data_IF_613936910694
#
_entry.id   IF_613936910694
#
_cell.length_a   1.000
_cell.length_b   1.000
_cell.length_c   1.000
_cell.angle_alpha   90.00
_cell.angle_beta   90.00
_cell.angle_gamma   90.00
#
_symmetry.space_group_name_H-M   'P 1'
#
loop_
_entity.id
_entity.type
_entity.pdbx_description
1 polymer ?
#
# COMPACT_ATOMS: atom_id res chain seq x y z
N UNK A 1 -19.85 -3.33 -10.68
CA UNK A 1 -18.43 -2.87 -10.53
C UNK A 1 -17.37 -2.96 -9.64
N UNK A 2 -16.81 -2.05 -9.78
CA UNK A 2 -15.73 -2.35 -8.78
C UNK A 2 -15.28 -1.36 -7.86
N UNK A 3 -14.82 -1.62 -6.82
CA UNK A 3 -14.70 -1.66 -5.20
C UNK A 3 -13.27 -1.53 -4.85
N UNK A 4 -12.62 -0.36 -4.90
CA UNK A 4 -10.82 -0.12 -4.29
C UNK A 4 -11.09 0.03 -3.15
N UNK A 5 -10.31 -0.90 -2.36
CA UNK A 5 -11.31 -0.83 -0.48
C UNK A 5 -9.43 -0.81 -0.48
N UNK A 6 -9.16 0.07 0.93
CA UNK A 6 -7.95 0.55 1.48
C UNK A 6 -7.89 1.30 2.97
N UNK A 7 -7.18 1.20 3.61
CA UNK A 7 -6.65 1.74 4.86
C UNK A 7 -5.94 3.01 4.90
N UNK A 8 -6.51 4.21 5.51
CA UNK A 8 -5.79 5.56 5.03
C UNK A 8 -5.26 5.94 6.33
N UNK A 9 -3.72 6.39 6.34
CA UNK A 9 -3.32 6.90 7.79
C UNK A 9 -3.08 8.79 7.39
N UNK A 10 -2.12 9.25 6.36
CA UNK A 10 -1.67 10.33 6.17
C UNK A 10 -1.14 10.11 4.86
N UNK A 11 -0.99 9.09 3.92
CA UNK A 11 -0.25 9.19 3.02
C UNK A 11 -0.61 10.09 1.46
N UNK A 12 -1.23 11.79 1.64
CA UNK A 12 -2.05 11.99 0.88
C UNK A 12 -1.52 12.06 -0.47
N UNK A 13 -0.36 12.24 -0.89
CA UNK A 13 0.30 11.95 -2.07
C UNK A 13 0.58 10.31 -2.66
N UNK A 14 0.30 9.66 -1.88
CA UNK A 14 0.06 8.20 -2.18
C UNK A 14 -1.36 7.91 -2.28
N UNK A 15 -2.50 8.58 -1.77
CA UNK A 15 -3.82 9.16 -2.35
C UNK A 15 -3.88 9.47 -3.53
N UNK A 16 -3.93 10.46 -3.41
CA UNK A 16 -3.60 11.39 -4.88
C UNK A 16 -3.29 10.15 -6.14
N UNK A 17 -1.79 9.95 -5.92
CA UNK A 17 -1.31 9.04 -7.49
C UNK A 17 -2.67 8.13 -7.78
N UNK A 18 -2.75 7.37 -6.44
CA UNK A 18 -3.59 6.17 -6.93
C UNK A 18 -5.25 6.66 -7.08
N UNK A 19 -5.77 7.36 -6.33
CA UNK A 19 -6.97 8.17 -7.55
C UNK A 19 -7.49 8.16 -8.66
N UNK A 20 -5.92 9.09 -9.14
CA UNK A 20 -5.51 9.24 -10.30
C UNK A 20 -5.58 8.29 -11.36
N UNK A 21 -4.31 7.12 -10.89
CA UNK A 21 -4.28 6.26 -11.55
C UNK A 21 -5.84 5.23 -12.19
N UNK A 22 -6.53 5.36 -10.85
CA UNK A 22 -7.75 3.88 -10.86
C UNK A 22 -9.14 4.82 -11.31
N UNK A 23 -9.05 6.10 -11.52
CA UNK A 23 -9.86 6.70 -11.66
C UNK A 23 -10.94 6.67 -13.07
N UNK A 24 -10.16 5.78 -14.07
CA UNK A 24 -11.17 5.61 -15.33
C UNK A 24 -11.26 4.00 -14.81
N UNK A 25 -11.14 2.83 -13.98
CA UNK A 25 -11.26 2.22 -14.48
C UNK A 25 -12.34 1.48 -13.07
N UNK A 26 -12.16 2.35 -11.77
CA UNK A 26 -12.84 1.83 -10.52
C UNK A 26 -14.27 2.88 -10.50
N UNK A 27 -14.53 2.07 -9.82
CA UNK A 27 -16.63 3.11 -9.85
C UNK A 27 -16.89 3.67 -8.08
N UNK A 28 -16.31 3.00 -7.10
CA UNK A 28 -16.13 2.88 -5.60
C UNK A 28 -14.60 3.16 -4.81
N UNK A 29 -14.10 3.90 -4.22
CA UNK A 29 -13.11 4.33 -3.33
C UNK A 29 -13.49 4.37 -1.99
N UNK A 30 -13.07 2.69 -1.34
CA UNK A 30 -13.50 2.47 0.15
C UNK A 30 -12.44 3.20 0.50
N UNK A 31 -12.30 4.19 1.63
CA UNK A 31 -11.19 4.51 2.39
C UNK A 31 -11.57 4.41 3.83
N UNK A 32 -11.01 3.58 4.37
CA UNK A 32 -11.03 3.16 5.85
C UNK A 32 -10.05 4.07 6.39
N UNK A 33 -10.25 5.05 7.52
CA UNK A 33 -9.60 6.09 8.22
C UNK A 33 -10.52 5.89 9.95
N UNK A 34 -8.86 5.53 10.49
CA UNK A 34 -9.35 5.53 12.19
C UNK A 34 -9.18 7.17 12.60
N UNK A 35 -9.33 7.77 13.49
CA UNK A 35 -9.23 8.72 14.71
C UNK A 35 -7.87 8.59 15.60
N UNK A 36 -7.29 7.27 15.38
CA UNK A 36 -5.94 6.89 16.05
C UNK A 36 -5.23 6.61 15.12
N UNK A 37 -3.93 6.34 15.40
CA UNK A 37 -2.89 5.53 15.08
C UNK A 37 -2.70 3.82 15.40
N UNK A 38 -2.26 3.21 14.72
CA UNK A 38 -2.05 1.76 14.97
C UNK A 38 -1.30 1.57 16.68
N UNK A 39 -0.74 2.76 17.10
CA UNK A 39 0.12 2.64 18.97
C UNK A 39 -1.36 3.27 19.62
N UNK A 40 -2.65 3.83 18.99
CA UNK A 40 -3.54 4.20 19.55
C UNK A 40 -3.58 5.87 20.29
N UNK A 41 -2.01 6.59 19.61
CA UNK A 41 -2.37 7.69 19.94
C UNK A 41 -3.33 8.85 18.75
N UNK A 42 -4.23 9.54 19.36
CA UNK A 42 -5.18 10.31 18.69
C UNK A 42 -5.05 10.88 17.63
N UNK A 43 -5.79 11.08 16.45
CA UNK A 43 -5.14 12.02 15.42
C UNK A 43 -6.60 12.90 14.46
N UNK A 44 -6.45 12.99 14.24
CA UNK A 44 -7.71 13.90 13.16
C UNK A 44 -8.01 12.89 12.30
N UNK A 45 -9.06 13.32 11.60
CA UNK A 45 -9.30 12.49 10.06
C UNK A 45 -8.91 13.45 8.67
N UNK A 46 -7.76 12.83 8.31
CA UNK A 46 -6.82 13.70 7.67
C UNK A 46 -7.04 13.35 6.44
N UNK A 47 -7.69 12.70 5.68
CA UNK A 47 -8.87 12.75 4.57
C UNK A 47 -10.05 13.71 4.29
N UNK A 48 -10.57 13.70 5.58
CA UNK A 48 -11.72 14.76 5.81
C UNK A 48 -11.11 16.58 5.73
N UNK A 49 -10.16 16.42 6.36
CA UNK A 49 -9.26 17.88 6.50
C UNK A 49 -9.00 18.23 5.40
N UNK A 50 -8.53 17.35 4.22
CA UNK A 50 -7.96 17.61 3.03
C UNK A 50 -8.92 16.85 1.50
N UNK A 51 -10.28 17.12 2.13
CA UNK A 51 -11.05 16.69 0.60
C UNK A 51 -10.93 17.77 -0.22
N UNK A 52 -10.57 18.76 -0.16
CA UNK A 52 -10.86 19.47 -1.17
C UNK A 52 -9.78 19.25 -2.36
N UNK A 53 -8.51 18.28 -1.86
CA UNK A 53 -7.65 18.19 -2.42
C UNK A 53 -7.87 17.00 -3.69
N UNK A 54 -9.35 16.44 -3.03
CA UNK A 54 -9.66 15.51 -4.00
C UNK A 54 -11.00 15.80 -4.65
N UNK A 55 -11.62 16.98 -4.56
CA UNK A 55 -12.55 17.07 -4.86
C UNK A 55 -13.19 16.44 -6.40
N UNK A 56 -12.52 16.07 -7.53
CA UNK A 56 -12.63 15.28 -8.30
C UNK A 56 -13.16 13.67 -8.36
N UNK A 57 -12.89 13.14 -7.01
CA UNK A 57 -13.18 12.21 -6.55
C UNK A 57 -14.33 11.73 -5.73
N UNK A 58 -14.87 12.95 -5.10
CA UNK A 58 -15.58 12.72 -4.17
C UNK A 58 -17.23 12.07 -4.38
N UNK A 59 -17.48 12.40 -5.15
CA UNK A 59 -19.03 11.05 -5.71
C UNK A 59 -18.47 9.66 -5.90
N UNK A 60 -17.18 9.50 -6.13
CA UNK A 60 -16.84 8.06 -6.08
C UNK A 60 -16.12 7.37 -4.64
N UNK A 61 -16.03 8.12 -3.67
CA UNK A 61 -15.35 8.02 -1.97
C UNK A 61 -16.52 7.72 -1.52
N UNK A 62 -15.87 6.68 -0.81
CA UNK A 62 -16.88 6.20 0.49
C UNK A 62 -16.10 5.90 1.65
N UNK A 63 -16.08 7.31 2.27
CA UNK A 63 -15.11 7.71 3.89
C UNK A 63 -15.74 6.73 4.78
N UNK A 64 -15.25 5.55 5.54
CA UNK A 64 -15.46 4.88 6.72
C UNK A 64 -14.51 5.31 7.56
N UNK A 65 -15.35 5.68 8.48
CA UNK A 65 -14.80 6.69 9.95
C UNK A 65 -14.69 5.95 10.97
N UNK A 66 -14.19 5.91 11.71
CA UNK A 66 -13.86 4.54 12.86
C UNK A 66 -13.27 5.25 14.01
N UNK A 67 -14.65 5.67 14.95
CA UNK A 67 -14.69 6.62 16.11
C UNK A 67 -14.44 5.39 17.21
N UNK A 68 -15.13 4.03 17.00
CA UNK A 68 -15.74 2.86 17.90
C UNK A 68 -14.36 1.64 17.76
N UNK A 69 -13.94 1.25 18.88
CA UNK A 69 -12.84 0.46 18.78
C UNK A 69 -13.54 -0.67 19.68
N UNK A 70 -12.92 -2.37 19.46
CA UNK A 70 -12.77 -2.90 20.70
C UNK A 70 -12.53 -3.12 21.72
N UNK A 71 -13.23 -3.74 22.27
CA UNK A 71 -12.88 -4.05 23.94
C UNK A 71 -11.30 -4.46 24.18
N UNK A 72 -10.59 -4.01 24.73
CA UNK A 72 -9.03 -4.31 24.95
C UNK A 72 -9.24 -4.95 26.26
N UNK A 73 -9.17 -6.08 26.18
CA UNK A 73 -8.67 -6.25 28.26
C UNK A 73 -7.22 -6.75 28.18
N UNK A 74 -6.73 -5.96 29.07
CA UNK A 74 -4.67 -6.07 28.72
C UNK A 74 -4.56 -7.85 29.10
N UNK A 75 -5.26 -8.51 29.63
CA UNK A 75 -4.80 -9.85 30.33
C UNK A 75 -5.63 -10.72 29.00
N UNK A 76 -6.71 -10.87 28.58
CA UNK A 76 -7.63 -11.77 27.95
C UNK A 76 -7.57 -11.00 26.27
N UNK A 77 -7.78 -9.68 25.94
CA UNK A 77 -7.26 -9.52 24.55
C UNK A 77 -6.37 -8.62 24.58
N UNK A 78 -5.17 -8.43 25.01
CA UNK A 78 -3.71 -7.26 24.71
C UNK A 78 -4.12 -6.75 24.09
N UNK A 79 -3.85 -5.21 23.45
CA UNK A 79 -3.99 -4.08 22.55
C UNK A 79 -2.74 -4.72 21.85
N UNK A 80 -2.67 -4.31 20.54
CA UNK A 80 -1.78 -4.39 19.96
C UNK A 80 -1.76 -3.58 18.73
N UNK A 81 -0.46 -2.70 18.27
CA UNK A 81 -0.68 -2.19 16.38
C UNK A 81 -1.28 -3.01 15.59
N UNK A 82 -0.79 -4.38 15.54
CA UNK A 82 -1.40 -5.11 14.47
C UNK A 82 -2.75 -5.45 14.45
N UNK A 83 -3.22 -5.33 15.70
CA UNK A 83 -4.79 -5.58 16.39
C UNK A 83 -5.52 -3.96 15.64
N UNK A 84 -4.90 -3.36 16.09
CA UNK A 84 -5.48 -2.10 15.76
C UNK A 84 -5.81 -1.83 14.09
N UNK A 85 -4.42 -2.28 13.50
CA UNK A 85 -4.58 -2.07 12.17
C UNK A 85 -5.23 -3.62 11.36
N UNK A 86 -5.93 -4.30 11.81
CA UNK A 86 -6.65 -5.51 11.60
C UNK A 86 -7.79 -4.99 11.42
N UNK A 87 -8.36 -4.23 13.20
CA UNK A 87 -10.07 -3.72 13.36
C UNK A 87 -10.15 -2.66 12.32
N UNK A 88 -8.88 -1.90 11.57
CA UNK A 88 -9.10 -0.84 10.41
C UNK A 88 -9.00 -1.97 9.28
N UNK A 89 -9.01 -2.71 8.77
CA UNK A 89 -8.55 -3.13 7.70
C UNK A 89 -10.06 -4.07 7.38
N UNK A 90 -10.13 -5.22 8.19
CA UNK A 90 -11.48 -5.91 8.38
C UNK A 90 -13.02 -4.29 8.78
N UNK A 91 -13.01 -3.42 8.84
CA UNK A 91 -13.74 -2.25 8.67
C UNK A 91 -13.89 -1.70 7.68
N UNK A 92 -13.46 -2.61 6.28
CA UNK A 92 -13.72 -2.35 5.27
C UNK A 92 -15.15 -3.13 4.33
N UNK A 93 -15.64 -3.94 5.12
CA UNK A 93 -16.86 -4.29 5.07
C UNK A 93 -18.30 -3.34 5.41
N UNK A 94 -17.65 -2.54 6.39
CA UNK A 94 -18.79 -1.42 6.48
C UNK A 94 -18.80 0.10 5.47
N UNK A 95 -18.03 -0.23 4.54
CA UNK A 95 -18.39 0.10 3.06
C UNK A 95 -18.71 -0.25 1.35
N UNK A 96 -19.19 -1.41 1.83
CA UNK A 96 -19.40 -2.64 1.16
C UNK A 96 -20.98 -2.69 0.96
N UNK A 97 -21.57 -1.63 1.20
CA UNK A 97 -23.17 -1.10 1.67
C UNK A 97 -23.45 -1.60 0.09
N UNK A 98 -24.38 -2.80 0.07
CA UNK A 98 -25.68 -2.92 -1.16
C UNK A 98 -24.20 -2.94 -3.06
N UNK A 99 -23.28 -3.62 -2.58
CA UNK A 99 -22.54 -4.57 -2.99
C UNK A 99 -22.82 -5.85 -3.79
N UNK A 100 -23.32 -6.16 -5.43
CA UNK A 100 -23.95 -7.16 -5.97
C UNK A 100 -22.89 -8.40 -5.76
N UNK A 101 -23.44 -9.82 -5.88
CA UNK A 101 -22.66 -10.80 -5.77
C UNK A 101 -21.32 -10.65 -6.75
N UNK A 102 -21.33 -9.98 -7.85
CA UNK A 102 -20.18 -10.24 -8.78
C UNK A 102 -19.62 -8.77 -8.61
N UNK A 103 -20.24 -8.05 -8.10
CA UNK A 103 -19.12 -6.89 -7.68
C UNK A 103 -17.74 -7.22 -7.54
N UNK A 104 -16.74 -6.54 -7.98
CA UNK A 104 -15.13 -6.94 -7.94
C UNK A 104 -14.67 -5.96 -6.32
N UNK A 105 -14.44 -6.45 -5.65
CA UNK A 105 -14.04 -6.32 -4.54
C UNK A 105 -12.18 -5.92 -4.51
N UNK A 106 -11.42 -4.94 -4.81
CA UNK A 106 -9.94 -4.73 -4.23
C UNK A 106 -9.35 -4.90 -2.64
N UNK A 107 -8.52 -5.33 -2.45
CA UNK A 107 -8.07 -5.14 -0.72
C UNK A 107 -6.71 -5.09 -0.71
N UNK A 108 -6.21 -3.36 -0.36
CA UNK A 108 -4.38 -3.21 -0.48
C UNK A 108 -5.25 -2.79 0.70
N UNK A 109 -3.24 -1.65 0.58
CA UNK A 109 -2.76 -0.76 1.65
C UNK A 109 -2.83 0.81 0.58
N UNK A 110 -2.81 1.94 1.27
CA UNK A 110 -3.17 3.35 -0.11
C UNK A 110 -1.93 3.26 -0.46
N UNK A 111 -0.79 2.68 -0.24
CA UNK A 111 0.28 2.37 -0.79
C UNK A 111 1.01 1.47 -2.05
N UNK A 112 -0.33 0.82 -1.99
CA UNK A 112 -0.57 -0.81 -2.73
C UNK A 112 -1.14 -0.26 -4.05
N UNK A 113 -0.25 0.44 -4.87
CA UNK A 113 -1.33 0.86 -6.17
C UNK A 113 -1.31 -0.63 -7.51
N UNK A 114 -2.20 -0.72 -7.57
CA UNK A 114 -2.54 -1.82 -8.80
C UNK A 114 -2.35 -0.89 -10.20
N UNK A 115 -2.34 -1.37 -11.44
CA UNK A 115 -1.79 -1.48 -12.62
C UNK A 115 -3.34 -0.95 -13.10
N UNK A 116 -3.74 -0.01 -13.55
CA UNK A 116 -4.84 0.31 -13.99
C UNK A 116 -5.54 -0.68 -15.13
N UNK A 117 -4.51 -1.06 -15.87
CA UNK A 117 -4.68 -2.51 -16.61
C UNK A 117 -5.18 -3.69 -16.55
N UNK A 118 -4.91 -4.32 -15.37
CA UNK A 118 -5.23 -5.40 -14.22
C UNK A 118 -6.56 -5.44 -13.95
N UNK A 119 -6.89 -4.11 -13.24
CA UNK A 119 -8.28 -3.81 -12.97
C UNK A 119 -9.14 -3.79 -14.59
N UNK A 120 -8.69 -2.87 -15.30
CA UNK A 120 -9.50 -2.88 -16.56
C UNK A 120 -9.71 -4.18 -16.69
N UNK A 121 -8.99 -5.36 -16.76
CA UNK A 121 -9.06 -6.58 -17.40
C UNK A 121 -10.16 -7.57 -16.41
N UNK A 122 -9.80 -6.94 -14.91
CA UNK A 122 -11.03 -7.91 -14.23
C UNK A 122 -12.62 -7.17 -14.60
N UNK A 123 -12.92 -5.99 -14.63
CA UNK A 123 -13.79 -5.60 -14.68
C UNK A 123 -14.60 -5.90 -16.32
N UNK A 124 -13.67 -5.86 -17.28
CA UNK A 124 -14.05 -6.39 -19.24
C UNK A 124 -14.62 -8.31 -18.90
N UNK A 125 -13.75 -8.99 -17.90
CA UNK A 125 -14.11 -10.13 -17.97
C UNK A 125 -14.53 -10.58 -17.02
N UNK A 126 -14.85 -9.84 -16.05
CA UNK A 126 -15.35 -10.41 -14.66
C UNK A 126 -14.07 -11.35 -14.13
N UNK A 127 -14.40 -11.71 -12.33
CA UNK A 127 -13.53 -13.05 -12.01
C UNK A 127 -14.53 -13.82 -10.89
N UNK A 128 -14.16 -15.39 -10.92
CA UNK A 128 -14.51 -16.08 -10.48
C UNK A 128 -14.44 -16.71 -8.86
N UNK A 129 -13.30 -16.12 -8.94
CA UNK A 129 -12.44 -16.81 -7.97
C UNK A 129 -11.36 -15.42 -7.10
N UNK A 130 -10.67 -16.06 -6.08
CA UNK A 130 -9.80 -15.06 -5.37
C UNK A 130 -8.37 -14.90 -6.19
N UNK A 131 -7.96 -13.82 -6.42
CA UNK A 131 -7.02 -13.42 -6.85
C UNK A 131 -5.63 -12.58 -5.85
N UNK A 132 -4.62 -13.42 -5.77
CA UNK A 132 -3.28 -12.55 -5.53
C UNK A 132 -2.68 -11.29 -6.31
N UNK A 133 -2.51 -10.32 -6.27
CA UNK A 133 -2.04 -9.42 -7.86
C UNK A 133 -0.67 -8.98 -6.79
N UNK A 134 0.49 -9.62 -7.60
CA UNK A 134 1.54 -9.20 -6.81
C UNK A 134 2.73 -7.80 -7.97
N UNK A 135 2.57 -7.31 -6.83
CA UNK A 135 3.58 -5.92 -6.65
C UNK A 135 5.19 -6.21 -6.91
N UNK A 136 5.23 -4.80 -7.67
CA UNK A 136 6.51 -4.08 -7.31
C UNK A 136 6.81 -3.53 -6.27
N UNK A 137 8.43 -4.04 -5.51
CA UNK A 137 8.02 -2.87 -4.22
C UNK A 137 9.08 -1.76 -4.72
N UNK A 138 8.84 -0.78 -4.19
CA UNK A 138 9.91 0.54 -4.04
C UNK A 138 10.04 1.25 -3.19
N UNK A 139 11.03 1.41 -2.24
CA UNK A 139 11.39 2.38 -1.15
C UNK A 139 12.25 3.46 -1.22
N UNK A 140 11.87 4.63 -0.44
CA UNK A 140 12.59 5.82 -0.35
C UNK A 140 12.04 7.00 -1.35
N UNK A 141 12.02 6.06 -2.50
CA UNK A 141 11.73 7.17 -3.48
C UNK A 141 10.72 6.27 -4.40
N UNK A 142 10.38 7.11 -5.79
CA UNK A 142 9.33 6.33 -6.60
C UNK A 142 9.95 5.51 -7.85
N UNK A 143 11.42 6.16 -7.84
CA UNK A 143 12.60 4.85 -8.61
C UNK A 143 13.27 3.96 -8.14
N UNK A 144 13.44 3.96 -6.73
CA UNK A 144 14.08 3.10 -5.88
C UNK A 144 13.20 1.60 -5.69
N UNK A 145 13.67 0.65 -7.07
CA UNK A 145 12.85 -0.30 -6.92
C UNK A 145 14.13 -1.55 -5.98
N UNK A 146 13.48 -1.80 -5.24
CA UNK A 146 13.42 -3.67 -4.48
C UNK A 146 13.94 -4.46 -5.67
N UNK A 147 15.01 -4.66 -5.99
CA UNK A 147 15.06 -6.00 -6.97
C UNK A 147 15.32 -7.53 -6.25
N UNK A 148 15.84 -7.80 -4.60
CA UNK A 148 16.02 -8.97 -3.72
C UNK A 148 15.81 -8.28 -2.77
N UNK A 149 15.02 -9.50 -1.54
CA UNK A 149 14.86 -9.47 -0.77
C UNK A 149 15.49 -11.11 0.01
N UNK A 150 16.66 -11.12 0.81
CA UNK A 150 17.08 -12.52 1.09
C UNK A 150 15.99 -13.35 2.22
N UNK A 151 15.24 -12.30 3.39
CA UNK A 151 14.13 -12.53 3.92
C UNK A 151 12.95 -13.11 2.81
N UNK A 152 12.42 -13.20 1.50
CA UNK A 152 11.38 -13.01 1.49
C UNK A 152 11.32 -15.09 0.73
N UNK A 153 12.86 -15.38 0.69
CA UNK A 153 13.19 -16.52 0.35
C UNK A 153 12.94 -16.79 -0.95
N UNK A 154 12.77 -15.71 -2.04
CA UNK A 154 12.46 -15.97 -3.31
C UNK A 154 13.97 -15.80 -3.70
N UNK A 155 14.46 -15.94 -5.07
CA UNK A 155 15.24 -16.09 -5.73
C UNK A 155 15.27 -14.85 -6.58
N UNK A 156 16.42 -14.50 -6.98
CA UNK A 156 16.67 -13.34 -8.28
C UNK A 156 15.64 -13.22 -9.04
N UNK A 157 15.29 -14.56 -9.89
CA UNK A 157 14.55 -14.68 -10.95
C UNK A 157 13.13 -14.22 -10.87
N UNK A 158 12.34 -14.74 -9.16
CA UNK A 158 11.19 -14.47 -9.27
C UNK A 158 11.24 -13.03 -8.56
N UNK A 159 12.18 -12.52 -7.68
CA UNK A 159 12.62 -11.09 -7.48
C UNK A 159 12.06 -10.18 -8.47
N UNK A 160 12.54 -10.80 -9.92
CA UNK A 160 12.33 -9.55 -10.93
C UNK A 160 10.98 -9.51 -11.48
N UNK A 161 10.09 -10.06 -11.23
CA UNK A 161 8.77 -10.26 -11.46
C UNK A 161 7.62 -9.82 -10.21
N UNK A 162 8.17 -8.85 -8.81
CA UNK A 162 7.87 -8.34 -8.22
C UNK A 162 8.23 -9.08 -6.88
N UNK A 163 8.29 -8.86 -5.56
CA UNK A 163 8.42 -9.28 -4.39
C UNK A 163 7.07 -9.59 -3.35
N UNK A 164 6.20 -8.42 -3.78
CA UNK A 164 5.12 -8.39 -2.71
C UNK A 164 3.46 -8.78 -3.12
N UNK A 165 3.29 -9.75 -2.78
CA UNK A 165 1.67 -9.88 -2.91
C UNK A 165 0.56 -9.79 -2.28
N UNK A 166 0.12 -8.50 -2.36
CA UNK A 166 -0.65 -8.10 -1.41
C UNK A 166 -1.47 -7.17 -1.52
N UNK A 167 -2.17 -7.26 -2.50
CA UNK A 167 -3.65 -6.60 -2.93
C UNK A 167 -4.12 -7.72 -3.17
N UNK A 168 -5.45 -8.16 -2.61
CA UNK A 168 -6.53 -9.10 -2.93
C UNK A 168 -7.83 -8.69 -4.02
N UNK A 169 -8.02 -9.13 -4.96
CA UNK A 169 -8.86 -9.45 -5.99
C UNK A 169 -10.19 -10.59 -5.89
N UNK A 170 -11.17 -9.63 -5.81
CA UNK A 170 -12.26 -10.92 -5.77
C UNK A 170 -14.17 -10.51 -5.75
N UNK A 171 -14.67 -11.43 -6.36
CA UNK A 171 -16.18 -11.43 -6.29
C UNK A 171 -16.60 -11.04 -5.30
N UNK A 172 -17.03 -10.06 -4.66
CA UNK A 172 -18.26 -10.20 -3.31
C UNK A 172 -18.70 -11.34 -2.93
N UNK A 173 -19.22 -11.79 -3.76
CA UNK A 173 -19.87 -13.29 -3.06
C UNK A 173 -19.04 -14.43 -2.53
N UNK A 174 -17.53 -13.94 -2.96
CA UNK A 174 -16.58 -14.36 -2.10
C UNK A 174 -15.68 -14.11 -0.90
N UNK A 175 -15.92 -12.88 -0.62
CA UNK A 175 -15.59 -12.28 0.68
C UNK A 175 -16.68 -12.41 2.06
N UNK A 176 -16.34 -14.14 2.32
CA UNK A 176 -16.23 -14.70 4.00
C UNK A 176 -15.41 -14.82 4.59
N UNK A 177 -14.24 -14.62 4.29
CA UNK A 177 -13.33 -14.36 5.37
C UNK A 177 -13.35 -12.78 5.79
N UNK A 178 -13.01 -12.55 6.95
CA UNK A 178 -12.38 -10.96 7.41
C UNK A 178 -11.45 -10.03 6.20
N UNK A 179 -11.17 -9.19 5.76
CA UNK A 179 -10.15 -8.81 4.76
C UNK A 179 -9.09 -9.07 5.45
N UNK A 180 -8.38 -8.37 6.45
CA UNK A 180 -7.17 -8.80 6.85
C UNK A 180 -6.51 -9.94 6.74
N UNK A 181 -7.81 -10.95 7.25
CA UNK A 181 -7.47 -12.84 7.25
C UNK A 181 -7.23 -12.97 5.78
N UNK A 182 -8.16 -12.91 4.85
CA UNK A 182 -7.87 -13.07 3.71
C UNK A 182 -6.85 -12.32 2.85
N UNK A 183 -6.19 -11.30 3.41
CA UNK A 183 -4.89 -10.31 2.71
C UNK A 183 -4.06 -11.59 3.40
N UNK A 184 -3.52 -11.48 4.72
CA UNK A 184 -2.52 -12.35 4.79
C UNK A 184 -2.21 -13.66 4.34
N UNK A 185 -3.26 -14.82 4.01
CA UNK A 185 -3.46 -16.13 3.15
C UNK A 185 -3.15 -15.53 2.05
N UNK A 186 -3.60 -14.46 1.27
CA UNK A 186 -2.95 -14.20 -0.10
C UNK A 186 -1.39 -13.75 -0.26
N UNK A 187 -1.50 -13.08 0.89
CA UNK A 187 0.08 -12.55 1.11
C UNK A 187 1.65 -14.04 1.55
N UNK A 188 1.03 -15.21 1.07
CA UNK A 188 2.06 -16.50 1.42
C UNK A 188 2.09 -16.68 -0.21
N UNK A 189 3.73 -16.76 -0.33
CA UNK A 189 4.65 -16.60 -1.43
C UNK A 189 4.37 -18.02 -2.01
N UNK A 190 4.65 -18.28 -3.11
CA UNK A 190 4.47 -19.95 -3.89
C UNK A 190 5.04 -20.50 -3.49
N UNK A 191 6.48 -20.08 -2.84
CA UNK A 191 7.29 -21.49 -1.87
C UNK A 191 6.67 -21.83 -0.63
N UNK A 192 5.40 -21.14 0.12
CA UNK A 192 4.90 -21.47 0.98
C UNK A 192 3.38 -21.81 1.06
N UNK A 193 2.99 -22.28 -0.50
CA UNK A 193 2.36 -23.21 -0.71
C UNK A 193 0.84 -22.08 -1.11
N UNK A 194 0.73 -21.43 -2.17
CA UNK A 194 0.22 -20.32 -2.74
C UNK A 194 -1.43 -20.92 -2.73
N UNK A 195 -1.97 -20.54 -1.94
CA UNK A 195 -3.61 -21.17 -2.00
C UNK A 195 -4.47 -20.55 -3.52
N UNK A 196 -4.07 -18.88 -3.69
CA UNK A 196 -5.03 -18.11 -4.87
C UNK A 196 -3.83 -18.35 -5.91
N UNK A 197 -4.51 -18.20 -6.94
CA UNK A 197 -3.36 -17.61 -8.45
C UNK A 197 -2.74 -16.34 -8.31
N UNK A 198 -1.82 -16.15 -8.60
CA UNK A 198 -1.30 -14.81 -8.55
C UNK A 198 -0.78 -14.47 -10.16
N UNK A 199 -1.34 -13.20 -10.26
CA UNK A 199 -1.58 -12.09 -11.28
C UNK A 199 0.09 -11.34 -10.81
N UNK A 200 1.44 -11.62 -11.88
CA UNK A 200 2.24 -10.74 -11.81
C UNK A 200 2.37 -9.45 -12.31
N UNK A 201 3.34 -8.86 -11.88
CA UNK A 201 3.84 -7.69 -12.71
C UNK A 201 2.21 -6.53 -12.53
N UNK A 202 1.06 -6.72 -11.35
CA UNK A 202 0.01 -6.25 -11.26
C UNK A 202 0.05 -4.48 -10.81
N UNK A 203 1.46 -4.12 -10.23
CA UNK A 203 0.92 -2.39 -9.82
C UNK A 203 2.58 -2.42 -8.88
N UNK A 204 2.22 -1.27 -7.83
CA UNK A 204 3.49 -1.02 -6.93
C UNK A 204 2.62 -0.78 -5.55
N UNK A 205 3.60 -1.20 -4.85
CA UNK A 205 4.08 -1.11 -3.63
C UNK A 205 5.28 0.39 -3.55
N UNK A 206 5.19 1.49 -2.70
CA UNK A 206 5.54 2.87 -2.69
C UNK A 206 5.41 2.82 -1.43
N UNK A 207 6.80 1.80 -0.52
CA UNK A 207 6.74 2.33 0.99
C UNK A 207 8.14 3.15 1.42
N UNK A 208 7.67 3.98 2.75
CA UNK A 208 8.71 5.01 3.35
C UNK A 208 9.21 5.93 2.60
N UNK A 209 8.18 6.43 1.75
CA UNK A 209 8.43 7.82 0.52
C UNK A 209 7.85 9.21 1.50
N UNK A 210 8.27 10.15 0.47
CA UNK A 210 8.89 11.55 0.78
C UNK A 210 10.07 12.07 2.17
N UNK A 211 10.93 11.44 1.77
CA UNK A 211 12.34 11.88 2.15
C UNK A 211 11.94 11.57 3.93
N UNK A 212 13.20 11.95 4.82
CA UNK A 212 13.89 11.35 5.57
C UNK A 212 12.58 11.67 6.89
N UNK A 213 12.02 13.00 6.87
CA UNK A 213 10.94 13.44 7.71
C UNK A 213 9.85 11.83 7.81
N UNK A 214 9.09 12.21 6.26
CA UNK A 214 8.44 11.27 6.54
C UNK A 214 8.45 9.71 6.71
N UNK A 215 10.46 9.11 6.63
CA UNK A 215 10.47 7.68 7.20
C UNK A 215 10.49 8.02 8.74
N UNK A 216 10.91 8.90 9.42
CA UNK A 216 10.95 9.05 11.04
C UNK A 216 9.44 9.09 11.15
N UNK A 217 8.31 9.80 10.74
CA UNK A 217 7.26 9.86 10.65
C UNK A 217 6.27 8.59 10.43
N UNK A 218 6.50 8.03 9.89
CA UNK A 218 6.74 5.99 9.51
C UNK A 218 6.72 5.04 10.32
N UNK A 219 8.03 5.40 11.05
CA UNK A 219 7.96 4.55 12.12
C UNK A 219 7.89 4.53 13.47
N UNK A 220 7.51 6.06 13.95
CA UNK A 220 6.66 6.66 15.10
C UNK A 220 5.13 6.30 14.78
N UNK A 221 4.67 5.75 13.58
CA UNK A 221 3.14 5.60 13.71
C UNK A 221 3.07 4.06 13.28
N UNK A 222 3.33 3.28 12.71
CA UNK A 222 3.25 1.86 11.92
C UNK A 222 2.99 0.83 13.40
N UNK A 223 3.22 -0.54 12.74
CA UNK A 223 2.64 -1.73 13.26
C UNK A 223 3.99 -2.38 13.61
N UNK A 224 4.89 -2.30 13.20
CA UNK A 224 6.31 -2.76 13.19
C UNK A 224 7.48 -1.67 14.23
N UNK A 225 6.75 -2.20 15.41
CA UNK A 225 7.54 -1.20 16.40
C UNK A 225 8.75 -1.49 16.43
N UNK A 226 9.73 -2.80 16.27
CA UNK A 226 11.33 -3.15 16.18
C UNK A 226 11.89 -2.34 15.80
N UNK A 227 11.27 -1.15 14.63
CA UNK A 227 12.40 -0.59 13.71
C UNK A 227 12.07 0.99 14.20
N UNK A 228 11.62 1.20 15.63
CA UNK A 228 11.24 2.74 16.03
C UNK A 228 12.65 2.87 17.01
N UNK A 229 13.80 2.79 16.37
CA UNK A 229 15.06 2.62 17.36
C UNK A 229 16.25 4.46 16.91
N UNK A 230 16.54 5.07 17.46
CA UNK A 230 17.09 6.54 17.17
C UNK A 230 17.90 5.91 16.33
N UNK A 231 18.87 4.55 16.19
CA UNK A 231 20.10 4.45 15.78
C UNK A 231 19.31 4.96 13.69
N UNK A 232 18.01 4.34 13.58
CA UNK A 232 17.25 4.79 12.44
C UNK A 232 17.04 5.90 12.10
N UNK A 233 17.00 6.88 13.31
CA UNK A 233 16.72 7.96 12.97
C UNK A 233 18.31 9.19 13.06
N UNK A 234 19.06 8.90 12.33
CA UNK A 234 20.01 9.56 12.01
C UNK A 234 20.28 10.00 10.72
N UNK A 235 19.81 11.17 10.26
CA UNK A 235 19.77 11.50 8.76
C UNK A 235 20.62 11.18 7.84
N UNK A 236 22.23 11.88 8.04
CA UNK A 236 23.08 11.51 7.50
C UNK A 236 23.57 9.98 7.24
N UNK A 237 22.94 8.94 7.96
CA UNK A 237 23.23 7.84 8.10
C UNK A 237 22.42 6.97 7.31
N UNK A 238 21.10 7.62 6.77
CA UNK A 238 20.37 7.12 6.03
C UNK A 238 20.36 7.89 4.59
N UNK A 239 20.55 8.66 4.30
CA UNK A 239 20.93 9.40 3.67
C UNK A 239 22.08 8.42 2.78
N UNK A 240 23.11 8.23 3.47
CA UNK A 240 24.13 7.43 3.14
C UNK A 240 23.63 6.13 2.64
N UNK A 241 22.73 5.40 3.63
CA UNK A 241 22.86 3.95 2.99
C UNK A 241 21.38 4.36 1.94
N UNK A 242 20.58 4.84 1.82
CA UNK A 242 19.72 5.09 0.56
C UNK A 242 20.97 5.11 -0.85
N UNK A 243 21.41 5.96 -0.98
CA UNK A 243 22.16 6.73 -2.02
C UNK A 243 23.50 5.24 -2.06
N UNK A 244 23.41 4.28 -1.27
CA UNK A 244 24.26 3.22 -1.31
C UNK A 244 23.55 2.16 -1.93
N UNK A 245 22.09 2.23 -1.86
CA UNK A 245 21.17 1.11 -2.41
C UNK A 245 21.05 0.29 -1.75
N UNK A 246 21.46 0.35 -0.17
CA UNK A 246 21.23 -0.51 1.07
C UNK A 246 20.24 0.01 1.94
N UNK A 247 19.39 -0.98 2.65
CA UNK A 247 18.41 -0.86 3.24
C UNK A 247 18.75 -0.16 4.90
N UNK A 248 17.56 1.09 5.02
CA UNK A 248 18.25 1.54 6.17
C UNK A 248 18.11 1.08 7.77
N UNK A 249 17.27 -0.06 7.45
CA UNK A 249 17.46 -1.14 8.85
C UNK A 249 19.03 -2.28 8.61
N UNK A 250 19.71 -2.15 7.83
CA UNK A 250 20.66 -3.15 7.64
C UNK A 250 19.83 -4.82 7.21
N UNK A 251 18.60 -4.81 6.43
CA UNK A 251 18.06 -6.11 5.86
C UNK A 251 19.08 -6.63 4.91
N UNK A 252 19.10 -7.51 4.46
CA UNK A 252 19.80 -8.02 3.48
C UNK A 252 18.64 -7.89 1.86
N UNK A 253 18.45 -6.77 1.48
CA UNK A 253 17.66 -6.26 0.31
C UNK A 253 18.73 -5.27 -0.29
N UNK A 254 18.63 -5.58 -1.91
CA UNK A 254 19.09 -4.95 -2.85
C UNK A 254 17.82 -3.83 -3.63
N UNK A 255 18.64 -2.71 -4.07
CA UNK A 255 17.63 -1.86 -4.49
C UNK A 255 18.81 -1.22 -6.03
N UNK A 256 18.01 -1.18 -7.05
CA UNK A 256 18.22 -0.11 -8.22
C UNK A 256 17.42 0.71 -8.42
N UNK A 257 17.90 2.27 -8.60
CA UNK A 257 17.06 3.22 -9.68
C UNK A 257 17.11 2.85 -10.95
N UNK A 258 16.04 3.42 -11.23
CA UNK A 258 14.45 2.55 -12.43
C UNK A 258 14.96 4.00 -13.16
N UNK A 259 13.85 3.95 -14.22
CA UNK A 259 13.84 5.59 -15.05
C UNK A 259 12.33 5.78 -14.45
N UNK A 260 12.49 7.15 -14.35
CA UNK A 260 11.12 8.13 -14.33
C UNK A 260 9.67 7.38 -14.75
N UNK A 261 10.27 7.15 -15.91
CA UNK A 261 8.84 7.41 -16.48
C UNK A 261 7.99 6.05 -17.00
N UNK A 262 8.71 4.87 -17.35
CA UNK A 262 8.52 3.23 -18.14
C UNK A 262 8.33 2.80 -16.64
N UNK A 263 8.45 2.98 -15.32
CA UNK A 263 8.13 2.26 -14.06
C UNK A 263 7.22 2.61 -13.41
N UNK A 264 6.36 3.60 -13.57
CA UNK A 264 5.63 4.39 -12.90
C UNK A 264 4.06 4.61 -13.17
N UNK A 265 3.20 4.75 -11.83
CA UNK A 265 1.72 5.02 -12.58
C UNK A 265 1.41 5.94 -14.01
N UNK A 266 0.36 5.70 -14.65
CA UNK A 266 0.12 6.87 -15.75
C UNK A 266 0.17 8.17 -15.82
N UNK A 267 -0.31 8.34 -14.00
CA UNK A 267 -0.29 9.56 -13.43
C UNK A 267 0.70 10.69 -13.96
N UNK A 268 1.79 10.07 -13.35
CA UNK A 268 3.21 10.45 -14.27
C UNK A 268 3.63 10.52 -15.38
N UNK A 269 2.96 10.60 -16.46
CA UNK A 269 3.16 10.73 -17.70
C UNK A 269 2.77 12.67 -18.19
N UNK A 270 1.98 12.92 -16.98
CA UNK A 270 2.22 14.38 -17.62
C UNK A 270 3.12 15.10 -16.41
N UNK A 271 3.98 15.77 -17.53
CA UNK A 271 5.18 17.05 -17.04
C UNK A 271 5.44 17.52 -15.61
N UNK A 272 3.69 18.08 -15.63
CA UNK A 272 3.46 18.80 -14.45
C UNK A 272 3.54 18.17 -13.15
N UNK A 273 3.15 16.56 -13.04
CA UNK A 273 3.04 16.11 -12.27
C UNK A 273 4.39 15.32 -11.69
N UNK A 274 5.22 15.08 -12.55
CA UNK A 274 6.76 14.97 -12.40
C UNK A 274 7.27 16.06 -11.96
N UNK A 275 7.10 17.44 -12.57
CA UNK A 275 7.73 18.28 -11.38
C UNK A 275 7.55 18.38 -10.14
N UNK A 276 6.21 18.11 -9.80
CA UNK A 276 5.67 18.71 -8.48
C UNK A 276 5.85 17.68 -7.82
N UNK A 277 6.35 15.99 -8.11
CA UNK A 277 6.83 14.91 -7.73
C UNK A 277 8.36 14.69 -8.01
N UNK A 278 8.85 16.16 -8.26
CA UNK A 278 10.62 16.05 -8.37
C UNK A 278 11.51 15.24 -7.44
N UNK A 279 11.30 16.19 -6.29
CA UNK A 279 11.53 15.42 -4.71
C UNK A 279 11.80 13.88 -4.45
N UNK A 280 10.81 13.57 -5.09
CA UNK A 280 9.93 12.13 -4.71
C UNK A 280 11.15 11.08 -5.77
N UNK A 281 12.15 11.13 -6.45
CA UNK A 281 12.52 10.63 -7.22
C UNK A 281 14.39 11.03 -6.58
N UNK A 282 14.95 9.73 -6.28
CA UNK A 282 16.53 9.88 -6.24
C UNK A 282 16.87 9.87 -7.46
N UNK A 283 18.13 11.36 -7.42
CA UNK A 283 19.05 12.28 -7.94
C UNK A 283 20.06 10.94 -7.97
N UNK A 284 20.64 10.31 -9.42
CA UNK A 284 21.59 9.25 -9.46
C UNK A 284 22.86 10.63 -9.32
N UNK A 285 23.15 10.56 -8.63
CA UNK A 285 24.99 11.42 -8.52
C UNK A 285 25.89 10.22 -8.33
N UNK A 286 26.35 9.81 -10.05
CA UNK A 286 27.16 8.85 -9.50
C UNK A 286 28.74 9.15 -8.59
N UNK A 287 28.90 8.33 -8.37
CA UNK A 287 30.27 8.63 -6.93
C UNK A 287 31.50 9.18 -8.46
N UNK A 288 31.91 10.14 -8.01
CA UNK A 288 33.58 10.82 -8.98
C UNK A 288 34.53 9.09 -8.64
#
# INVERSE_FOLDING_TARGET
MVYDCFIFFNELDLLEIRLNELDSVVDKFVIVEADRTFQNKPKPFIFEENKQRFEKFLDKIIHVKLTKYPLFLPVINPRTAWKMEFYQRNSIVKGLRNCRPDDIILISDVDEIPKKEVIRKFSLHGIDRIFGVKMDMFMYFFNHKLIFDGGSQMDRLESKNGIWHCMVALPYRLLHEAPNRLRKTVMRTVRRGAKYPIIPNGGWHFSYMGGFDKIVQKLESFSHTEYNLDQYKKKEVVEELIHSGKDIFGRDLEFKVVDRVENMPDYFSNPDVQERFSDYFLEYKPKP
#
